data_IF_922935839247
#
_entry.id   IF_922935839247
#
_cell.length_a   1.000
_cell.length_b   1.000
_cell.length_c   1.000
_cell.angle_alpha   90.00
_cell.angle_beta   90.00
_cell.angle_gamma   90.00
#
_symmetry.space_group_name_H-M   'P 1'
#
loop_
_entity.id
_entity.type
_entity.pdbx_description
1 polymer ?
#
# COMPACT_ATOMS: atom_id res chain seq x y z
N UNK A 1 -6.26 1.24 -8.97
CA UNK A 1 -6.65 0.47 -10.13
C UNK A 1 -6.33 -0.98 -9.48
N UNK A 2 -7.40 -1.65 -9.46
CA UNK A 2 -7.04 -2.91 -8.90
C UNK A 2 -6.30 -4.03 -9.33
N UNK A 3 -4.94 -3.71 -10.09
CA UNK A 3 -4.37 -4.78 -10.48
C UNK A 3 -4.15 -6.49 -9.48
N UNK A 4 -5.05 -7.43 -10.06
CA UNK A 4 -4.91 -8.70 -9.68
C UNK A 4 -3.46 -8.88 -9.71
N UNK A 5 -2.10 -9.47 -9.21
CA UNK A 5 -1.49 -10.23 -9.06
C UNK A 5 -1.56 -11.69 -9.89
N UNK A 6 -1.75 -11.44 -11.30
CA UNK A 6 -2.30 -12.87 -12.22
C UNK A 6 -1.12 -13.10 -12.32
N UNK A 7 -1.22 -15.09 -11.33
CA UNK A 7 -0.05 -15.78 -11.71
C UNK A 7 -0.72 -16.39 -13.01
N UNK A 8 0.24 -16.81 -13.70
CA UNK A 8 0.12 -17.22 -14.49
C UNK A 8 -0.56 -16.66 -16.64
N UNK A 9 -0.79 -15.27 -16.46
CA UNK A 9 -0.28 -14.58 -17.60
C UNK A 9 0.86 -14.55 -18.30
N UNK A 10 1.98 -15.53 -18.73
CA UNK A 10 3.51 -15.26 -19.49
C UNK A 10 3.57 -13.78 -19.82
N UNK A 11 3.40 -12.59 -19.14
CA UNK A 11 3.77 -11.22 -19.89
C UNK A 11 4.78 -11.68 -20.48
N UNK A 12 4.60 -11.20 -21.93
CA UNK A 12 5.95 -11.04 -23.29
C UNK A 12 6.36 -10.00 -22.91
N UNK A 13 7.37 -10.13 -21.99
CA UNK A 13 7.83 -7.72 -21.11
C UNK A 13 9.50 -8.07 -22.53
N UNK A 14 8.90 -8.39 -23.22
CA UNK A 14 10.46 -8.52 -24.43
C UNK A 14 12.21 -8.35 -23.64
N UNK A 15 12.00 -9.31 -22.69
CA UNK A 15 13.49 -8.87 -21.41
C UNK A 15 13.10 -10.53 -20.56
N UNK A 16 14.35 -10.78 -20.14
CA UNK A 16 13.86 -12.21 -18.93
C UNK A 16 13.55 -11.94 -17.69
N UNK A 17 12.94 -12.02 -17.01
CA UNK A 17 12.07 -11.69 -15.61
C UNK A 17 13.84 -11.53 -15.56
N UNK A 18 13.96 -10.64 -13.79
CA UNK A 18 14.83 -10.27 -13.29
C UNK A 18 15.04 -10.86 -12.18
N UNK A 19 16.21 -11.17 -11.61
CA UNK A 19 16.26 -12.10 -10.85
C UNK A 19 17.51 -11.80 -9.28
N UNK A 20 17.10 -11.38 -8.19
CA UNK A 20 17.86 -11.19 -6.89
C UNK A 20 18.83 -12.17 -6.01
N UNK A 21 19.89 -11.96 -6.80
CA UNK A 21 20.85 -12.76 -6.27
C UNK A 21 20.61 -14.37 -6.50
N UNK A 22 19.93 -14.85 -7.36
CA UNK A 22 19.43 -16.11 -7.95
C UNK A 22 18.01 -16.61 -7.58
N UNK A 23 17.65 -15.06 -6.75
CA UNK A 23 16.03 -15.54 -6.00
C UNK A 23 15.03 -14.70 -6.80
N UNK A 24 14.10 -15.88 -7.78
CA UNK A 24 12.83 -15.21 -8.99
C UNK A 24 12.24 -14.43 -7.96
N UNK A 25 11.76 -13.09 -9.21
CA UNK A 25 11.19 -11.80 -8.57
C UNK A 25 9.60 -12.05 -8.96
N UNK A 26 8.91 -11.57 -8.54
CA UNK A 26 7.22 -11.61 -8.78
C UNK A 26 7.18 -10.04 -9.07
N UNK A 27 6.10 -10.09 -10.44
CA UNK A 27 5.86 -8.71 -10.87
C UNK A 27 4.78 -8.34 -10.48
N UNK A 28 5.09 -7.08 -9.87
CA UNK A 28 4.24 -5.78 -9.12
C UNK A 28 3.38 -5.35 -9.66
N UNK A 29 4.05 -4.88 -10.71
CA UNK A 29 3.34 -3.51 -11.91
C UNK A 29 3.91 -3.12 -12.83
N UNK A 30 3.22 -2.24 -13.74
CA UNK A 30 4.33 -1.64 -14.78
C UNK A 30 3.14 -0.16 -14.44
N UNK A 31 4.27 1.07 -15.07
CA UNK A 31 3.74 2.02 -15.45
C UNK A 31 4.55 2.51 -16.40
N UNK A 32 2.96 2.96 -17.16
CA UNK A 32 3.43 3.93 -18.08
C UNK A 32 3.45 5.32 -18.07
N UNK A 33 4.22 5.96 -18.70
CA UNK A 33 4.32 7.27 -18.50
C UNK A 33 3.59 8.16 -20.01
N UNK A 34 2.79 8.90 -19.81
CA UNK A 34 2.29 9.42 -20.73
C UNK A 34 2.56 10.51 -21.70
N UNK A 35 2.47 11.09 -22.38
CA UNK A 35 2.92 12.31 -22.43
C UNK A 35 2.70 13.34 -21.59
N UNK A 36 1.46 14.11 -20.70
CA UNK A 36 1.67 14.37 -19.85
C UNK A 36 2.41 14.13 -18.79
N UNK A 37 2.84 12.91 -18.22
CA UNK A 37 3.79 12.46 -17.26
C UNK A 37 5.22 13.26 -17.42
N UNK A 38 6.19 12.85 -18.74
CA UNK A 38 7.16 13.20 -18.96
C UNK A 38 6.97 14.27 -19.49
N UNK A 39 6.38 15.47 -19.84
CA UNK A 39 5.88 16.94 -18.97
C UNK A 39 6.38 17.48 -18.13
N UNK A 40 5.99 16.43 -17.02
CA UNK A 40 6.09 17.03 -15.65
C UNK A 40 7.14 16.87 -15.19
N UNK A 41 7.82 16.01 -15.56
CA UNK A 41 9.14 15.11 -15.02
C UNK A 41 10.15 15.97 -15.86
N UNK A 42 9.74 16.89 -16.87
CA UNK A 42 11.06 17.60 -17.68
C UNK A 42 11.60 16.50 -18.36
N UNK A 43 10.80 15.38 -18.22
CA UNK A 43 11.73 14.00 -19.22
C UNK A 43 11.14 14.01 -21.24
N UNK A 44 12.68 13.79 -21.69
CA UNK A 44 11.82 13.55 -23.19
C UNK A 44 12.31 12.27 -23.50
N UNK A 45 12.34 11.54 -22.67
CA UNK A 45 12.75 9.94 -23.23
C UNK A 45 11.17 8.99 -22.70
N UNK A 46 10.91 8.71 -23.77
CA UNK A 46 9.76 7.63 -23.40
C UNK A 46 10.37 6.30 -23.18
N UNK A 47 9.33 6.11 -21.89
CA UNK A 47 9.57 4.98 -20.96
C UNK A 47 8.47 4.24 -20.03
N UNK A 48 9.01 2.92 -19.91
CA UNK A 48 7.94 2.24 -19.62
C UNK A 48 8.76 1.44 -18.25
N UNK A 49 7.90 1.76 -16.93
CA UNK A 49 8.43 0.68 -16.03
C UNK A 49 8.05 -0.33 -15.49
N UNK A 50 8.77 -1.62 -14.89
CA UNK A 50 8.14 -2.75 -14.58
C UNK A 50 9.21 -3.00 -13.07
N UNK A 51 7.63 -3.36 -12.17
CA UNK A 51 8.22 -2.95 -11.11
C UNK A 51 8.39 -4.64 -10.45
N UNK A 52 9.51 -5.35 -9.84
CA UNK A 52 9.29 -6.43 -9.10
C UNK A 52 9.84 -6.24 -8.26
N UNK A 53 9.51 -7.44 -7.34
CA UNK A 53 9.83 -8.25 -5.92
C UNK A 53 10.38 -9.02 -5.19
N UNK A 54 11.35 -9.11 -4.47
CA UNK A 54 11.20 -10.74 -3.69
C UNK A 54 11.72 -10.50 -2.55
N UNK A 55 11.60 -11.43 -1.83
CA UNK A 55 11.84 -11.61 -0.53
C UNK A 55 13.34 -12.34 -0.69
N UNK A 56 14.57 -11.66 -0.12
CA UNK A 56 15.88 -12.58 -0.05
C UNK A 56 16.09 -12.74 1.05
N UNK A 57 17.18 -13.99 1.80
CA UNK A 57 17.71 -14.34 2.48
C UNK A 57 19.09 -13.21 3.30
N UNK A 58 19.21 -12.64 4.32
CA UNK A 58 20.42 -11.97 4.09
C UNK A 58 21.73 -12.52 4.35
N UNK A 59 21.71 -14.14 4.72
CA UNK A 59 22.45 -14.46 5.13
C UNK A 59 22.53 -14.52 6.52
N UNK A 60 22.10 -13.81 7.45
CA UNK A 60 22.48 -13.13 8.89
C UNK A 60 21.55 -14.25 9.79
N UNK A 61 21.76 -14.94 10.80
CA UNK A 61 20.64 -15.91 11.81
C UNK A 61 21.24 -15.60 12.97
N UNK A 62 19.34 -14.56 13.14
CA UNK A 62 19.35 -14.11 14.47
C UNK A 62 18.95 -15.32 15.28
N UNK A 63 19.43 -15.59 16.55
CA UNK A 63 18.80 -16.71 17.56
C UNK A 63 17.70 -16.83 17.93
N UNK A 64 16.59 -15.72 17.81
CA UNK A 64 15.36 -16.10 18.12
C UNK A 64 14.75 -15.79 16.82
N UNK A 65 14.65 -15.19 15.89
CA UNK A 65 14.05 -15.26 14.42
C UNK A 65 14.32 -15.75 13.46
N UNK A 66 15.56 -16.64 13.35
CA UNK A 66 16.15 -17.85 12.64
C UNK A 66 16.87 -17.02 11.28
N UNK A 67 17.06 -17.40 10.31
CA UNK A 67 17.59 -16.90 9.18
C UNK A 67 16.75 -15.49 8.72
N UNK A 68 17.46 -14.40 8.86
CA UNK A 68 16.84 -13.59 8.60
C UNK A 68 16.45 -12.67 7.06
N UNK A 69 15.28 -11.95 6.82
CA UNK A 69 14.50 -11.73 5.60
C UNK A 69 14.90 -10.89 5.24
N UNK A 70 15.23 -10.23 4.09
CA UNK A 70 13.89 -8.78 3.52
C UNK A 70 13.79 -8.24 2.12
N UNK A 71 13.07 -7.93 1.97
CA UNK A 71 12.37 -7.37 0.95
C UNK A 71 13.49 -6.77 -0.26
N UNK A 72 13.56 -6.84 -1.09
CA UNK A 72 14.20 -6.03 -2.16
C UNK A 72 13.64 -5.82 -3.45
N UNK A 73 13.34 -4.59 -4.14
CA UNK A 73 12.65 -4.69 -5.72
C UNK A 73 13.83 -4.55 -6.66
N UNK A 74 13.20 -4.28 -7.79
CA UNK A 74 14.01 -4.47 -9.34
C UNK A 74 12.81 -3.38 -9.90
N UNK A 75 13.09 -2.48 -10.61
CA UNK A 75 12.37 -1.67 -11.47
C UNK A 75 13.47 -1.58 -12.70
N UNK A 76 12.63 -2.26 -13.39
CA UNK A 76 13.24 -2.28 -15.04
C UNK A 76 12.55 -1.15 -15.91
N UNK A 77 12.99 -0.35 -16.38
CA UNK A 77 12.73 0.87 -17.15
C UNK A 77 13.54 0.52 -18.77
N UNK A 78 12.36 0.79 -19.82
CA UNK A 78 12.65 0.43 -21.02
C UNK A 78 12.19 1.60 -21.90
N UNK A 79 13.04 1.84 -22.41
CA UNK A 79 13.34 3.04 -23.02
C UNK A 79 12.64 2.44 -24.48
N UNK A 80 11.19 3.31 -24.48
CA UNK A 80 10.31 3.28 -25.98
C UNK A 80 10.86 3.33 -27.54
N UNK A 81 11.96 4.21 -27.59
CA UNK A 81 12.06 4.56 -28.95
C UNK A 81 13.79 3.62 -29.03
N UNK A 82 14.52 3.30 -28.42
CA UNK A 82 16.06 2.35 -28.03
C UNK A 82 15.44 1.05 -28.25
N UNK A 83 14.39 0.73 -27.15
CA UNK A 83 14.47 -0.57 -26.76
C UNK A 83 15.10 -0.88 -25.67
N UNK A 84 16.16 0.01 -25.44
CA UNK A 84 17.60 -0.61 -24.18
C UNK A 84 16.92 -0.70 -23.10
N UNK A 85 17.27 -1.22 -22.09
CA UNK A 85 16.72 -1.28 -20.67
C UNK A 85 17.38 -1.07 -19.84
N UNK A 86 17.37 -0.78 -18.33
CA UNK A 86 17.95 -0.35 -17.51
C UNK A 86 17.54 -1.15 -16.13
N UNK A 87 18.11 -2.05 -15.22
CA UNK A 87 17.75 -2.47 -14.29
C UNK A 87 17.93 -1.34 -12.90
N UNK A 88 17.01 -1.07 -12.17
CA UNK A 88 17.56 -0.30 -10.89
C UNK A 88 17.32 -1.65 -9.27
N UNK A 89 18.36 -1.98 -9.05
CA UNK A 89 18.24 -2.66 -7.76
C UNK A 89 17.79 -1.84 -6.58
N UNK A 90 17.01 -2.00 -5.94
CA UNK A 90 16.48 -1.29 -4.82
C UNK A 90 16.08 -1.08 -3.67
N UNK A 91 17.22 -1.10 -2.92
CA UNK A 91 17.18 -1.46 -1.58
C UNK A 91 17.24 -0.51 -0.07
N UNK A 92 16.81 -0.84 0.44
CA UNK A 92 16.54 0.01 2.45
C UNK A 92 17.60 -0.19 2.60
N UNK A 93 18.53 1.10 2.47
CA UNK A 93 20.36 1.79 3.38
C UNK A 93 19.84 2.82 4.05
N UNK A 94 19.78 2.65 5.60
CA UNK A 94 19.44 3.49 6.62
C UNK A 94 18.28 4.20 6.65
N UNK A 95 16.94 4.11 5.69
CA UNK A 95 16.08 4.97 5.37
C UNK A 95 15.18 4.26 5.06
N UNK A 96 13.62 5.00 4.94
CA UNK A 96 12.41 4.15 4.78
C UNK A 96 12.08 3.99 3.74
N UNK A 97 13.48 4.32 2.61
CA UNK A 97 13.10 4.40 1.24
C UNK A 97 14.18 3.21 0.53
N UNK A 98 13.50 2.35 -0.29
CA UNK A 98 13.95 1.55 -1.50
C UNK A 98 14.63 2.42 -2.28
N UNK A 99 15.96 2.64 -2.59
CA UNK A 99 16.88 3.02 -3.91
C UNK A 99 17.58 2.73 -4.03
N UNK A 100 18.46 3.13 -5.43
CA UNK A 100 19.67 2.32 -5.65
C UNK A 100 21.07 2.79 -4.87
N UNK A 101 21.72 1.66 -4.93
CA UNK A 101 22.64 1.64 -4.04
C UNK A 101 23.71 3.20 -4.73
N UNK A 102 23.87 3.48 -6.19
CA UNK A 102 24.11 4.72 -6.35
C UNK A 102 23.35 5.97 -6.23
N UNK A 103 22.39 5.60 -5.61
CA UNK A 103 21.35 6.78 -5.26
C UNK A 103 21.97 7.49 -3.99
N UNK A 104 22.71 8.80 -4.38
CA UNK A 104 22.88 9.76 -2.87
C UNK A 104 21.93 10.88 -3.09
N UNK A 105 20.49 10.63 -2.86
CA UNK A 105 18.84 11.29 -2.51
C UNK A 105 19.13 10.60 -0.99
N UNK A 106 19.87 11.44 -0.14
CA UNK A 106 19.29 11.20 1.37
C UNK A 106 18.67 12.11 2.34
N UNK A 107 17.69 13.06 1.42
CA UNK A 107 17.63 14.10 2.16
C UNK A 107 15.30 13.84 1.99
N UNK A 108 14.53 13.61 2.77
CA UNK A 108 13.49 13.46 2.64
C UNK A 108 12.78 14.34 3.42
N UNK A 109 11.38 15.22 2.49
CA UNK A 109 10.32 15.77 3.75
C UNK A 109 9.14 15.28 4.28
N UNK A 110 8.95 15.00 5.49
CA UNK A 110 7.17 14.46 5.77
C UNK A 110 6.67 14.89 5.79
N UNK A 111 5.47 14.54 5.21
CA UNK A 111 4.38 14.49 4.48
C UNK A 111 3.72 16.10 5.03
N UNK A 112 3.32 15.48 6.27
CA UNK A 112 2.54 16.55 7.21
C UNK A 112 2.72 17.83 7.62
N UNK A 113 4.66 17.84 7.11
CA UNK A 113 5.61 19.46 7.55
C UNK A 113 5.08 19.99 6.03
N UNK A 114 4.69 19.25 4.79
CA UNK A 114 4.59 20.19 4.01
C UNK A 114 2.77 20.15 3.47
N UNK A 115 2.57 21.80 2.59
CA UNK A 115 1.25 21.89 2.10
C UNK A 115 0.92 21.13 1.18
N UNK A 116 -0.33 21.09 1.12
CA UNK A 116 -0.72 20.15 0.21
C UNK A 116 -0.12 20.32 -1.30
N UNK A 117 -0.06 21.66 -1.38
CA UNK A 117 -0.02 22.67 -3.05
C UNK A 117 1.79 22.35 -3.18
N UNK A 118 2.32 22.17 -2.18
CA UNK A 118 3.59 21.45 -2.62
C UNK A 118 4.32 20.12 -3.05
N UNK A 119 3.64 19.78 -2.78
CA UNK A 119 3.25 18.06 -3.32
C UNK A 119 3.26 17.82 -4.55
N UNK A 120 4.19 17.17 -5.14
CA UNK A 120 3.95 16.64 -6.52
C UNK A 120 3.51 15.29 -7.09
N UNK A 121 2.61 15.53 -7.87
CA UNK A 121 1.90 14.20 -8.22
C UNK A 121 1.71 14.05 -9.65
N UNK A 122 2.08 13.16 -10.13
CA UNK A 122 2.05 12.92 -12.41
C UNK A 122 0.51 12.55 -12.55
N UNK A 123 -0.56 11.80 -11.62
CA UNK A 123 -1.59 11.84 -12.24
C UNK A 123 -2.62 12.18 -10.43
N UNK A 124 -2.49 11.52 -9.74
CA UNK A 124 -3.70 11.71 -8.88
C UNK A 124 -2.93 11.91 -6.88
N UNK A 125 -3.54 12.50 -6.36
CA UNK A 125 -2.57 11.85 -5.24
C UNK A 125 -2.81 10.82 -4.41
N UNK A 126 -1.79 10.47 -3.76
CA UNK A 126 -1.75 9.38 -3.27
C UNK A 126 -2.44 9.07 -1.77
N UNK A 127 -2.77 7.76 -1.48
CA UNK A 127 -3.45 7.21 -0.83
C UNK A 127 -3.01 7.03 0.79
N UNK A 128 -1.75 7.90 0.70
CA UNK A 128 -0.82 7.68 2.19
C UNK A 128 -1.49 8.24 3.68
N UNK A 129 -1.10 7.22 4.82
CA UNK A 129 -0.95 8.30 5.93
C UNK A 129 0.33 9.20 5.87
N UNK A 130 -0.13 10.35 6.33
CA UNK A 130 0.53 11.23 5.97
C UNK A 130 1.90 11.44 7.02
N UNK A 131 1.08 11.38 8.23
CA UNK A 131 2.47 10.89 9.57
C UNK A 131 3.53 10.43 9.36
N UNK A 132 3.30 9.09 8.42
CA UNK A 132 4.60 7.81 8.22
C UNK A 132 5.30 8.16 6.51
N UNK A 133 4.64 9.13 6.09
CA UNK A 133 5.18 9.07 4.90
C UNK A 133 6.09 10.23 4.54
N UNK A 134 7.18 10.85 3.58
CA UNK A 134 7.86 10.89 3.21
C UNK A 134 8.47 11.30 1.81
N UNK A 135 8.79 12.23 1.20
CA UNK A 135 8.83 12.34 -0.20
C UNK A 135 10.25 12.88 0.00
N UNK A 136 11.14 11.93 -0.98
CA UNK A 136 12.46 12.30 -1.44
C UNK A 136 12.70 13.20 -2.15
N UNK A 137 14.08 14.56 -1.81
CA UNK A 137 14.38 15.43 -2.71
C UNK A 137 16.02 15.22 -3.04
N UNK A 138 16.08 15.78 -4.16
CA UNK A 138 17.02 15.72 -5.37
C UNK A 138 17.21 17.30 -5.24
N UNK A 139 18.48 17.84 -5.18
CA UNK A 139 18.55 19.36 -5.46
C UNK A 139 17.24 20.41 -5.05
N UNK A 140 17.16 20.03 -3.91
CA UNK A 140 15.78 21.14 -3.39
C UNK A 140 14.17 20.78 -3.95
N UNK A 141 14.21 19.58 -5.38
CA UNK A 141 13.28 19.30 -5.77
C UNK A 141 12.66 18.27 -4.96
N UNK A 142 11.65 18.39 -4.58
CA UNK A 142 10.66 16.98 -4.54
C UNK A 142 10.58 15.89 -5.35
N UNK A 143 10.41 14.69 -5.28
CA UNK A 143 10.15 13.94 -6.20
C UNK A 143 8.88 13.71 -6.71
N UNK A 144 8.50 13.13 -8.00
CA UNK A 144 6.90 13.36 -8.38
C UNK A 144 6.68 11.78 -7.48
N UNK A 145 5.16 11.73 -7.09
CA UNK A 145 4.32 10.88 -6.87
C UNK A 145 3.49 10.42 -8.04
N UNK A 146 4.50 9.06 -8.55
CA UNK A 146 4.06 8.57 -9.88
C UNK A 146 2.42 7.83 -9.60
N UNK A 147 2.97 6.80 -8.60
CA UNK A 147 1.97 5.77 -8.73
C UNK A 147 1.63 4.69 -7.13
N UNK A 148 0.82 3.91 -7.25
CA UNK A 148 0.48 3.17 -5.89
C UNK A 148 0.50 1.70 -6.56
N UNK A 149 0.55 0.39 -5.59
CA UNK A 149 0.91 -1.01 -5.85
C UNK A 149 0.61 -0.96 -4.59
N UNK A 150 -0.76 -2.21 -4.55
CA UNK A 150 -1.16 -2.25 -3.16
C UNK A 150 -0.92 -4.33 -3.39
N UNK A 151 -0.35 -4.76 -2.42
CA UNK A 151 0.11 -6.52 -2.05
C UNK A 151 -1.07 -6.50 -1.36
N UNK A 152 -2.03 -7.44 -2.04
CA UNK A 152 -3.10 -7.96 -1.18
C UNK A 152 -2.50 -9.42 -0.36
N UNK A 153 -3.63 -9.39 0.42
CA UNK A 153 -3.32 -11.15 0.88
C UNK A 153 -3.80 -12.02 -0.22
N UNK A 154 -2.41 -12.83 -0.28
CA UNK A 154 -2.90 -14.49 -1.39
C UNK A 154 -1.69 -15.49 -1.01
N UNK A 155 -1.93 -16.26 -1.08
CA UNK A 155 -1.29 -17.61 -1.54
C UNK A 155 -0.08 -16.73 -1.64
N UNK A 156 0.25 -16.57 -2.92
CA UNK A 156 1.67 -16.37 -3.41
C UNK A 156 2.00 -15.40 -2.81
N UNK A 157 1.80 -14.19 -2.51
CA UNK A 157 2.41 -13.57 -1.65
C UNK A 157 2.70 -13.00 -0.28
N UNK A 158 2.21 -14.09 0.11
CA UNK A 158 2.27 -14.59 1.71
C UNK A 158 3.27 -15.43 1.91
N UNK A 159 3.95 -16.21 0.49
CA UNK A 159 4.94 -17.05 0.26
C UNK A 159 6.38 -16.46 -0.07
N UNK A 160 6.05 -15.12 -0.55
CA UNK A 160 7.37 -14.90 -1.77
C UNK A 160 7.36 -13.71 -1.39
N UNK A 161 6.72 -12.54 -0.61
CA UNK A 161 7.06 -11.25 -0.57
C UNK A 161 6.16 -10.39 0.90
N UNK A 162 5.02 -11.26 1.74
CA UNK A 162 4.69 -9.68 2.39
C UNK A 162 2.97 -9.51 1.67
N UNK A 163 2.53 -9.01 2.99
CA UNK A 163 1.06 -8.82 2.33
C UNK A 163 0.60 -7.59 2.83
N UNK A 164 -0.80 -6.93 2.64
CA UNK A 164 -1.79 -5.68 2.77
C UNK A 164 -0.85 -4.22 3.13
N UNK A 165 0.68 -4.74 2.32
CA UNK A 165 1.48 -3.48 2.07
C UNK A 165 0.90 -2.65 0.86
N UNK A 166 1.13 -1.24 1.33
CA UNK A 166 0.73 -0.64 -0.56
C UNK A 166 2.53 -0.09 -0.71
N UNK A 167 3.08 0.13 -1.61
CA UNK A 167 4.41 0.51 -2.49
C UNK A 167 3.59 2.14 -3.08
N UNK A 168 4.31 2.54 -2.90
CA UNK A 168 4.15 4.06 -3.14
C UNK A 168 5.52 4.53 -4.33
N UNK A 169 5.10 4.62 -4.94
CA UNK A 169 6.33 5.62 -6.35
C UNK A 169 7.12 6.45 -6.72
N UNK A 170 7.92 6.79 -6.38
CA UNK A 170 8.82 8.65 -6.46
C UNK A 170 9.57 8.59 -8.02
N UNK A 171 9.56 9.76 -8.36
CA UNK A 171 10.17 9.65 -9.29
C UNK A 171 10.60 10.98 -9.47
N UNK A 172 12.35 11.65 -10.27
CA UNK A 172 12.82 12.64 -10.58
C UNK A 172 13.18 11.80 -12.13
N UNK A 173 13.19 12.86 -12.69
CA UNK A 173 14.61 12.47 -13.71
C UNK A 173 15.42 13.78 -13.22
N UNK A 174 16.56 13.76 -13.83
CA UNK A 174 17.80 14.22 -13.58
C UNK A 174 17.87 15.06 -15.03
N UNK A 175 18.88 16.35 -14.88
CA UNK A 175 18.97 17.23 -16.12
C UNK A 175 19.55 16.92 -17.20
N UNK A 176 20.04 15.45 -17.06
CA UNK A 176 20.79 14.87 -18.65
C UNK A 176 19.72 13.59 -18.75
N UNK A 177 19.00 13.55 -18.38
CA UNK A 177 16.88 12.83 -18.44
C UNK A 177 17.92 11.41 -17.98
N UNK A 178 18.42 11.05 -16.84
CA UNK A 178 18.25 9.77 -15.93
C UNK A 178 17.58 9.97 -15.17
N UNK A 179 16.48 8.47 -14.82
CA UNK A 179 15.47 8.84 -13.81
C UNK A 179 16.33 8.03 -12.64
N UNK A 180 16.06 8.81 -11.46
CA UNK A 180 16.02 8.16 -10.01
C UNK A 180 14.60 8.09 -9.48
N UNK A 181 15.20 7.09 -8.96
CA UNK A 181 13.38 5.83 -8.54
C UNK A 181 13.71 5.44 -7.22
N UNK A 182 12.40 6.10 -6.58
CA UNK A 182 12.57 5.58 -4.78
C UNK A 182 11.09 4.96 -4.54
N UNK A 183 11.00 4.26 -3.75
CA UNK A 183 9.80 3.66 -3.74
C UNK A 183 9.71 3.94 -2.27
N UNK A 184 8.71 3.91 -1.47
CA UNK A 184 8.34 3.96 0.36
C UNK A 184 7.18 2.54 0.21
N UNK A 185 7.52 2.10 1.32
CA UNK A 185 6.50 0.80 1.65
C UNK A 185 5.65 1.39 2.64
N UNK A 186 4.13 1.31 2.92
CA UNK A 186 3.35 1.34 3.90
C UNK A 186 2.47 0.15 4.48
N UNK A 187 2.50 -0.06 5.54
CA UNK A 187 1.48 -0.49 6.37
C UNK A 187 0.65 -0.61 5.98
N UNK A 188 -0.53 -1.08 5.22
CA UNK A 188 -2.20 -0.70 4.96
C UNK A 188 -2.71 -1.87 5.64
N UNK A 189 -2.38 -3.23 6.04
CA UNK A 189 -3.39 -3.19 6.95
C UNK A 189 -4.26 -3.00 7.90
N UNK A 190 -5.63 -3.19 7.02
CA UNK A 190 -6.95 -2.70 7.53
C UNK A 190 -7.00 -2.25 9.02
N UNK A 191 -6.07 -2.69 10.26
CA UNK A 191 -6.09 -2.06 11.38
C UNK A 191 -4.76 -2.18 12.35
N UNK A 192 -4.25 -0.86 12.11
CA UNK A 192 -2.70 -0.68 13.09
C UNK A 192 -2.73 -1.07 14.59
N UNK A 193 -1.86 -1.46 15.15
CA UNK A 193 -2.00 -1.74 16.73
C UNK A 193 -2.64 -0.57 17.68
N UNK A 194 -3.02 0.90 16.85
CA UNK A 194 -3.37 1.65 17.60
C UNK A 194 -5.21 1.38 17.58
N UNK A 195 -5.20 1.11 16.28
CA UNK A 195 -6.60 1.04 15.55
C UNK A 195 -7.23 -0.44 16.55
N UNK A 196 -6.50 -1.47 16.95
CA UNK A 196 -6.79 -2.51 17.82
C UNK A 196 -7.12 -2.21 19.15
N UNK A 197 -6.28 -1.05 19.99
CA UNK A 197 -6.62 -0.51 20.66
C UNK A 197 -7.45 -0.13 21.10
N UNK A 198 -7.88 0.75 19.71
CA UNK A 198 -9.49 1.66 19.89
C UNK A 198 -10.67 0.78 19.87
N UNK A 199 -10.36 -0.10 18.86
CA UNK A 199 -11.26 -1.27 18.74
C UNK A 199 -11.41 -2.25 19.89
N UNK A 200 -10.62 -2.64 20.75
CA UNK A 200 -10.64 -3.20 22.09
C UNK A 200 -11.62 -2.06 23.06
N UNK A 201 -10.98 -0.86 23.15
CA UNK A 201 -11.80 0.16 24.26
C UNK A 201 -13.37 0.35 23.78
N UNK A 202 -13.70 0.26 22.20
CA UNK A 202 -15.19 0.24 21.53
C UNK A 202 -15.97 -0.66 21.84
N UNK A 203 -15.11 -2.50 22.28
CA UNK A 203 -15.79 -3.47 22.07
C UNK A 203 -15.90 -3.31 23.52
N UNK A 204 -15.29 -3.02 24.46
CA UNK A 204 -15.43 -3.07 25.71
C UNK A 204 -16.89 -2.13 26.59
N UNK A 205 -16.73 -1.20 25.61
CA UNK A 205 -17.66 0.18 25.84
C UNK A 205 -18.79 -0.24 25.41
N UNK A 206 -18.99 -1.15 24.24
CA UNK A 206 -19.84 -1.78 24.12
C UNK A 206 -20.74 -2.95 25.00
N UNK A 207 -19.53 -3.73 25.56
CA UNK A 207 -20.59 -5.01 26.43
C UNK A 207 -20.59 -4.11 27.19
N UNK A 208 -20.19 -3.15 27.97
CA UNK A 208 -20.49 -2.25 29.62
C UNK A 208 -22.15 -1.70 28.79
N UNK A 209 -22.37 -1.30 28.16
CA UNK A 209 -23.62 -0.53 27.10
C UNK A 209 -24.51 -1.20 26.33
N UNK A 210 -24.15 -2.00 26.25
CA UNK A 210 -24.96 -2.63 25.12
C UNK A 210 -27.09 -2.63 24.74
N UNK A 211 -27.20 -2.33 26.45
CA UNK A 211 -28.70 -2.06 26.95
C UNK A 211 -29.27 -0.82 26.76
N UNK A 212 -28.23 0.44 26.30
CA UNK A 212 -28.27 1.45 26.24
C UNK A 212 -28.35 2.18 24.81
N UNK A 213 -29.39 2.34 24.03
CA UNK A 213 -29.64 2.37 22.47
C UNK A 213 -29.17 3.81 22.35
N UNK A 214 -28.50 5.20 22.87
CA UNK A 214 -28.07 6.25 22.75
C UNK A 214 -26.49 5.94 22.78
N UNK A 215 -26.38 5.15 23.92
CA UNK A 215 -24.46 5.11 23.63
C UNK A 215 -24.35 4.11 22.43
N UNK A 216 -25.13 3.27 22.14
CA UNK A 216 -25.12 2.08 21.41
C UNK A 216 -25.00 2.88 19.87
N UNK A 217 -26.24 3.80 19.79
CA UNK A 217 -25.97 4.17 18.22
C UNK A 217 -24.35 5.52 18.19
N UNK A 218 -24.22 5.80 18.89
CA UNK A 218 -23.18 6.51 19.50
C UNK A 218 -22.05 5.81 18.96
N UNK A 219 -21.57 5.21 19.78
CA UNK A 219 -20.33 3.78 19.37
C UNK A 219 -21.00 3.38 18.11
N UNK A 220 -21.87 3.28 17.38
CA UNK A 220 -22.24 2.34 15.89
C UNK A 220 -21.43 3.73 14.77
N UNK A 221 -21.97 5.19 15.54
CA UNK A 221 -21.49 6.07 14.21
C UNK A 221 -19.89 6.38 14.08
N UNK A 222 -19.56 6.09 15.04
CA UNK A 222 -17.99 6.43 15.59
C UNK A 222 -17.13 4.79 15.06
N UNK A 223 -17.51 4.05 14.93
CA UNK A 223 -17.17 2.78 14.68
C UNK A 223 -16.73 2.56 13.82
N UNK A 224 -15.62 1.42 13.30
CA UNK A 224 -15.28 0.80 11.77
C UNK A 224 -16.00 -0.40 11.65
N UNK A 225 -15.55 -0.80 10.24
CA UNK A 225 -16.09 -2.20 9.83
C UNK A 225 -15.71 -3.06 10.90
N UNK A 226 -14.74 -3.25 11.63
CA UNK A 226 -14.56 -4.39 12.40
C UNK A 226 -15.36 -3.88 13.75
N UNK A 227 -15.57 -2.83 14.35
CA UNK A 227 -16.58 -2.78 15.58
C UNK A 227 -17.88 -3.05 14.99
N UNK A 228 -18.01 -2.81 13.70
CA UNK A 228 -19.14 -2.95 13.30
C UNK A 228 -19.79 -4.78 12.77
N UNK A 229 -18.32 -5.50 12.58
CA UNK A 229 -18.80 -7.13 12.62
C UNK A 229 -18.83 -8.01 13.74
N UNK A 230 -18.07 -7.01 14.96
CA UNK A 230 -18.05 -7.61 15.84
C UNK A 230 -19.52 -7.25 16.66
N UNK A 231 -20.12 -5.97 16.45
CA UNK A 231 -21.40 -5.81 17.27
C UNK A 231 -22.49 -6.68 16.49
N UNK A 232 -22.18 -6.93 15.23
CA UNK A 232 -23.19 -8.01 14.17
C UNK A 232 -23.15 -9.52 14.87
N UNK A 233 -21.82 -10.23 15.27
CA UNK A 233 -21.30 -11.25 15.81
C UNK A 233 -22.18 -11.22 16.88
N UNK A 234 -22.04 -10.39 18.33
CA UNK A 234 -22.54 -10.22 19.52
C UNK A 234 -23.84 -11.10 20.03
N UNK A 235 -23.73 -11.72 21.08
CA UNK A 235 -25.05 -12.48 21.75
C UNK A 235 -26.02 -11.55 21.86
N UNK A 236 -26.25 -10.43 22.72
CA UNK A 236 -26.85 -9.40 22.94
C UNK A 236 -27.37 -8.40 22.33
N UNK A 237 -26.76 -8.58 20.87
CA UNK A 237 -27.34 -7.40 20.14
C UNK A 237 -29.18 -7.40 19.45
N UNK A 238 -29.54 -6.61 20.78
CA UNK A 238 -30.83 -6.57 19.44
C UNK A 238 -31.53 -6.15 18.65
N UNK A 239 -32.75 -6.33 18.20
CA UNK A 239 -33.31 -5.64 17.14
C UNK A 239 -32.72 -3.87 16.78
N UNK A 240 -32.90 -3.14 17.72
CA UNK A 240 -32.50 -1.87 17.67
C UNK A 240 -31.43 -1.39 17.47
N UNK A 241 -30.46 -2.23 17.94
CA UNK A 241 -28.77 -2.52 17.62
C UNK A 241 -28.52 -2.37 15.90
N UNK A 242 -28.86 -3.82 15.53
CA UNK A 242 -29.41 -3.76 14.05
C UNK A 242 -30.00 -3.13 13.21
N UNK A 243 -31.27 -2.46 13.41
CA UNK A 243 -31.43 -1.69 12.85
C UNK A 243 -30.88 0.23 12.82
N UNK A 244 -30.35 0.28 13.95
CA UNK A 244 -29.23 1.08 13.72
C UNK A 244 -27.65 0.61 13.24
N UNK A 245 -27.05 -0.07 13.55
CA UNK A 245 -26.31 -0.58 12.32
C UNK A 245 -26.47 -0.79 11.38
N UNK A 246 -27.52 -1.04 10.74
CA UNK A 246 -28.01 -0.66 9.13
C UNK A 246 -27.73 0.66 8.84
N UNK A 247 -28.27 1.60 9.34
CA UNK A 247 -27.91 3.32 9.26
C UNK A 247 -26.68 3.63 8.85
N UNK A 248 -25.06 2.51 9.54
CA UNK A 248 -24.10 2.73 9.75
C UNK A 248 -23.21 1.75 8.65
N UNK A 249 -23.63 1.34 8.34
CA UNK A 249 -22.88 -0.29 7.31
C UNK A 249 -22.30 0.41 6.33
N UNK A 250 -21.28 0.13 6.53
CA UNK A 250 -20.43 0.94 4.84
C UNK A 250 -20.14 0.10 3.89
N UNK A 251 -20.70 -1.30 4.06
CA UNK A 251 -20.43 -2.45 3.04
C UNK A 251 -21.66 -2.67 2.72
N UNK A 252 -22.11 -3.05 1.44
CA UNK A 252 -23.40 -3.86 0.78
C UNK A 252 -23.31 -5.40 1.25
N UNK A 253 -21.77 -6.02 1.92
CA UNK A 253 -21.96 -7.00 2.27
C UNK A 253 -22.39 -7.36 3.68
N UNK A 254 -21.95 -6.28 4.46
CA UNK A 254 -23.02 -6.13 5.77
C UNK A 254 -24.58 -5.88 6.03
N UNK A 255 -24.55 -4.87 5.50
CA UNK A 255 -26.21 -4.51 4.73
C UNK A 255 -26.84 -5.76 4.83
N UNK A 256 -26.44 -6.87 3.82
CA UNK A 256 -27.05 -7.67 3.16
C UNK A 256 -27.35 -9.07 4.70
N UNK A 257 -26.01 -8.87 5.35
CA UNK A 257 -26.19 -9.96 6.20
C UNK A 257 -27.08 -9.29 7.60
N UNK A 258 -26.89 -8.06 8.29
CA UNK A 258 -27.82 -7.34 8.79
C UNK A 258 -29.17 -7.59 8.47
N UNK A 259 -29.69 -7.71 7.19
CA UNK A 259 -31.15 -7.38 6.85
C UNK A 259 -31.48 -9.23 6.77
N UNK A 260 -30.46 -9.67 6.50
CA UNK A 260 -30.64 -11.46 6.67
C UNK A 260 -31.49 -11.48 8.47
N UNK A 261 -30.30 -10.88 9.14
CA UNK A 261 -30.71 -11.39 10.62
C UNK A 261 -31.60 -10.57 11.27
N UNK A 262 -32.54 -9.64 10.93
CA UNK A 262 -33.09 -8.67 11.03
C UNK A 262 -34.67 -9.68 10.59
N UNK A 263 -34.34 -10.16 9.32
CA UNK A 263 -35.42 -11.28 8.61
C UNK A 263 -35.76 -12.02 9.69
N UNK A 264 -34.63 -12.98 10.36
CA UNK A 264 -34.76 -13.97 10.83
C UNK A 264 -35.18 -13.73 12.51
N UNK A 265 -34.99 -12.60 12.99
CA UNK A 265 -35.57 -12.10 14.44
C UNK A 265 -37.17 -11.77 13.85
N UNK A 266 -37.70 -11.40 12.93
CA UNK A 266 -39.17 -11.57 12.47
C UNK A 266 -39.93 -12.68 12.55
N UNK A 267 -39.16 -13.90 12.78
CA UNK A 267 -39.57 -15.04 12.91
C UNK A 267 -40.57 -15.91 14.41
#
# INVERSE_FOLDING_TARGET
>A
MNLNIKEDEALDLGFANPEIKGTPTLFVGKIILGQEELEKLESKIPRELYLFAAVVKTGEVHFKFGELKRLELILVEKNLETGESIQYHLTQHNSIMYKNVSDHTDNYECVDMLKKKDILYLHRAPKWKASEASIPKYKEKLFYFSTQFYIPENKTNKTHLGWDETLYVFLYATETDQLLVEIFIQDTSGQTAEDHYKLEEMMAAYDACYNNPDKVHQLLKKGDKYFHDYVLEHKRTSRNTLESLLTFAKTKKMETEVSKRLALMNR
#
